data_IF_921979287377
#
_entry.id   IF_921979287377
#
_cell.length_a   1.000
_cell.length_b   1.000
_cell.length_c   1.000
_cell.angle_alpha   90.00
_cell.angle_beta   90.00
_cell.angle_gamma   90.00
#
_symmetry.space_group_name_H-M   'P 1'
#
loop_
_entity.id
_entity.type
_entity.pdbx_description
1 polymer ?
#
# COMPACT_ATOMS: atom_id res chain seq x y z
N UNK A 1 28.86 47.04 -27.46
CA UNK A 1 28.31 46.78 -26.10
C UNK A 1 27.60 45.45 -26.15
N UNK A 2 28.29 44.84 -25.65
CA UNK A 2 27.37 43.31 -25.51
C UNK A 2 27.09 42.83 -24.44
N UNK A 3 25.59 42.44 -24.56
CA UNK A 3 25.22 42.33 -22.80
C UNK A 3 24.76 40.80 -22.73
N UNK A 4 25.65 40.19 -21.48
CA UNK A 4 25.21 38.76 -20.84
C UNK A 4 24.03 38.41 -20.76
N UNK A 5 23.25 37.39 -20.54
CA UNK A 5 21.77 37.37 -20.20
C UNK A 5 22.27 36.34 -18.77
N UNK A 6 21.83 36.90 -17.80
CA UNK A 6 21.37 36.15 -16.35
C UNK A 6 21.26 34.89 -16.23
N UNK A 7 21.84 34.05 -15.27
CA UNK A 7 21.87 32.81 -15.05
C UNK A 7 20.26 32.56 -14.76
N UNK A 8 19.31 31.37 -14.85
CA UNK A 8 18.05 31.18 -14.27
C UNK A 8 18.36 30.39 -13.30
N UNK A 9 16.85 30.89 -12.07
CA UNK A 9 16.64 30.17 -11.16
C UNK A 9 16.41 28.59 -11.18
N UNK A 10 17.52 28.44 -10.08
CA UNK A 10 17.78 26.78 -9.79
C UNK A 10 16.17 26.44 -8.91
N UNK A 11 15.77 25.26 -9.62
CA UNK A 11 14.77 25.09 -8.64
C UNK A 11 15.26 24.56 -6.77
N UNK A 12 14.37 25.12 -6.50
CA UNK A 12 14.72 24.89 -5.16
C UNK A 12 14.35 23.48 -4.82
N UNK A 13 15.07 22.68 -3.99
CA UNK A 13 14.77 21.17 -3.53
C UNK A 13 14.08 21.69 -2.55
N UNK A 14 12.65 20.91 -2.57
CA UNK A 14 11.63 21.44 -1.37
C UNK A 14 12.20 20.08 -0.71
N UNK A 15 12.93 19.63 0.54
CA UNK A 15 12.86 18.71 1.43
C UNK A 15 11.30 18.05 1.44
N UNK A 16 11.54 16.79 0.90
CA UNK A 16 10.62 15.57 1.40
C UNK A 16 10.26 15.18 2.20
N UNK A 17 8.73 15.05 3.07
CA UNK A 17 8.80 14.84 4.52
C UNK A 17 9.18 13.66 4.29
N UNK A 18 10.28 12.56 5.10
CA UNK A 18 10.08 11.49 5.11
C UNK A 18 9.10 10.83 5.37
N UNK A 19 8.36 11.12 6.06
CA UNK A 19 7.51 10.47 6.51
C UNK A 19 5.63 10.42 6.15
N UNK A 20 5.51 9.77 5.05
CA UNK A 20 3.96 10.42 4.21
C UNK A 20 2.84 10.86 5.27
N UNK A 21 2.90 10.10 6.22
CA UNK A 21 1.64 9.84 7.68
C UNK A 21 2.75 9.52 8.94
N UNK A 22 1.91 10.39 9.55
CA UNK A 22 1.86 10.40 11.35
C UNK A 22 2.32 8.69 11.84
N UNK A 23 3.44 8.64 12.45
CA UNK A 23 3.66 7.29 13.39
C UNK A 23 2.35 7.04 13.62
N UNK A 24 1.13 6.74 14.15
CA UNK A 24 0.08 6.83 14.92
C UNK A 24 -0.49 5.73 14.03
N UNK A 25 -0.29 5.93 12.48
CA UNK A 25 -0.76 5.19 11.84
C UNK A 25 -0.63 3.82 11.93
N UNK A 26 0.30 3.20 12.06
CA UNK A 26 1.00 1.97 12.28
C UNK A 26 0.16 1.40 13.14
N UNK A 27 -0.74 1.76 14.41
CA UNK A 27 -1.41 1.64 15.26
C UNK A 27 -2.84 1.24 15.20
N UNK A 28 -3.29 2.05 13.88
CA UNK A 28 -4.58 2.13 13.70
C UNK A 28 -4.82 0.76 12.93
N UNK A 29 -4.46 -0.04 12.45
CA UNK A 29 -5.11 -1.12 11.44
C UNK A 29 -3.52 -2.25 11.43
N UNK A 30 -4.25 -3.80 10.98
CA UNK A 30 -3.40 -4.45 10.42
C UNK A 30 -3.75 -4.70 9.43
N UNK A 31 -2.66 -5.31 8.48
CA UNK A 31 -2.49 -5.64 7.18
C UNK A 31 -2.36 -7.32 7.00
N UNK A 32 -3.23 -7.82 5.81
CA UNK A 32 -2.42 -9.06 6.00
C UNK A 32 -1.81 -9.07 4.00
N UNK A 33 -1.04 -9.88 3.36
CA UNK A 33 -1.19 -10.03 1.98
C UNK A 33 -0.73 -11.08 2.20
N UNK A 34 -1.88 -12.11 1.24
CA UNK A 34 -1.26 -13.41 0.69
C UNK A 34 -1.05 -13.51 -0.98
N UNK A 35 -0.42 -14.22 -0.98
CA UNK A 35 0.67 -13.81 -2.31
C UNK A 35 -0.05 -15.73 -3.05
N UNK A 36 -0.18 -16.00 -4.01
CA UNK A 36 -0.66 -17.41 -4.51
C UNK A 36 -0.49 -17.11 -6.13
N UNK A 37 -0.06 -18.16 -7.42
CA UNK A 37 -0.22 -18.02 -8.28
C UNK A 37 -1.69 -18.17 -8.90
N UNK A 38 -1.38 -17.92 -10.54
CA UNK A 38 -3.03 -17.69 -11.06
C UNK A 38 -3.40 -19.06 -11.31
N UNK A 39 -2.26 -20.68 -11.13
CA UNK A 39 -3.02 -21.23 -10.89
C UNK A 39 -3.99 -22.10 -9.63
N UNK A 40 -3.33 -21.56 -8.94
CA UNK A 40 -3.50 -21.90 -7.37
C UNK A 40 -4.96 -20.61 -6.60
N UNK A 41 -5.46 -20.08 -7.42
CA UNK A 41 -6.42 -19.12 -7.45
C UNK A 41 -7.67 -19.15 -6.60
N UNK A 42 -7.88 -20.35 -6.37
CA UNK A 42 -9.13 -21.29 -5.67
C UNK A 42 -8.81 -21.14 -3.97
N UNK A 43 -7.40 -20.88 -3.98
CA UNK A 43 -7.11 -20.97 -2.25
C UNK A 43 -7.60 -19.29 -1.43
N UNK A 44 -7.69 -18.27 -2.59
CA UNK A 44 -8.29 -16.90 -2.12
C UNK A 44 -9.62 -16.71 -1.33
N UNK A 45 -10.82 -18.52 -2.03
CA UNK A 45 -11.97 -18.72 -1.43
C UNK A 45 -11.84 -19.08 0.21
N UNK A 46 -11.17 -19.92 -0.12
CA UNK A 46 -10.67 -20.36 1.43
C UNK A 46 -10.05 -19.05 2.26
N UNK A 47 -9.41 -18.66 2.12
CA UNK A 47 -8.24 -17.47 2.42
C UNK A 47 -9.92 -16.19 2.93
N UNK A 48 -10.71 -16.19 2.16
CA UNK A 48 -11.74 -14.81 2.28
C UNK A 48 -12.77 -15.52 3.32
N UNK A 49 -12.96 -16.46 3.11
CA UNK A 49 -13.40 -17.35 4.51
C UNK A 49 -13.13 -17.52 5.62
N UNK A 50 -11.99 -17.73 5.92
CA UNK A 50 -10.77 -17.60 6.75
C UNK A 50 -10.96 -15.88 7.37
N UNK A 51 -10.42 -15.23 6.89
CA UNK A 51 -10.46 -13.82 7.28
C UNK A 51 -11.91 -13.33 7.73
N UNK A 52 -12.67 -13.33 6.75
CA UNK A 52 -13.71 -12.69 7.57
C UNK A 52 -14.30 -13.25 8.51
N UNK A 53 -14.53 -14.93 8.89
CA UNK A 53 -14.42 -15.20 9.97
C UNK A 53 -13.89 -14.65 11.05
N UNK A 54 -12.45 -14.71 11.00
CA UNK A 54 -11.26 -13.47 12.02
C UNK A 54 -11.63 -11.88 12.23
N UNK A 55 -12.94 -11.77 11.53
CA UNK A 55 -13.04 -10.04 11.46
C UNK A 55 -12.20 -9.41 10.39
N UNK A 56 -11.46 -10.08 9.71
CA UNK A 56 -10.35 -9.32 8.50
C UNK A 56 -11.39 -9.04 7.43
N UNK A 57 -11.52 -7.68 6.92
CA UNK A 57 -11.82 -7.44 5.46
C UNK A 57 -11.09 -7.51 4.35
N UNK A 58 -11.41 -7.95 3.53
CA UNK A 58 -10.88 -8.09 1.78
C UNK A 58 -10.56 -6.68 1.61
N UNK A 59 -9.44 -5.78 0.74
CA UNK A 59 -9.57 -4.61 0.86
C UNK A 59 -8.85 -4.56 -0.73
N UNK A 60 -8.16 -4.98 -1.28
CA UNK A 60 -7.73 -5.79 -2.74
C UNK A 60 -7.56 -6.56 -2.95
N UNK A 61 -7.74 -7.27 -4.49
CA UNK A 61 -6.86 -8.22 -4.84
C UNK A 61 -6.65 -7.38 -6.56
N UNK A 62 -5.21 -8.16 -6.41
CA UNK A 62 -4.00 -7.82 -7.71
C UNK A 62 -4.07 -9.10 -8.42
N UNK A 63 -4.22 -9.23 -9.74
CA UNK A 63 -4.21 -10.28 -10.34
C UNK A 63 -3.01 -9.68 -11.49
N UNK A 64 -1.50 -10.22 -11.61
CA UNK A 64 -0.57 -10.03 -12.31
C UNK A 64 -0.23 -11.03 -13.01
N UNK A 65 0.47 -11.31 -14.31
CA UNK A 65 0.12 -12.52 -15.35
C UNK A 65 0.72 -13.96 -14.69
N UNK A 66 1.14 -14.07 -13.90
CA UNK A 66 1.76 -14.91 -12.88
C UNK A 66 0.91 -15.18 -11.12
N UNK A 67 0.73 -14.20 -10.60
CA UNK A 67 0.23 -13.93 -9.49
C UNK A 67 -0.68 -13.33 -8.83
N UNK A 68 -1.23 -13.76 -7.90
CA UNK A 68 -2.60 -13.25 -7.22
C UNK A 68 -2.37 -12.95 -5.35
N UNK A 69 -2.48 -11.85 -5.67
CA UNK A 69 -1.86 -10.91 -4.58
C UNK A 69 -3.15 -10.65 -3.63
N UNK A 70 -3.74 -11.00 -2.47
CA UNK A 70 -4.81 -10.47 -1.88
C UNK A 70 -4.20 -9.84 -0.26
N UNK A 71 -5.05 -8.71 -0.49
CA UNK A 71 -4.96 -7.54 0.45
C UNK A 71 -6.10 -7.54 2.13
N UNK A 72 -5.72 -7.99 3.01
CA UNK A 72 -6.82 -7.88 3.85
C UNK A 72 -6.29 -7.06 5.21
N UNK A 73 -7.36 -6.27 5.72
CA UNK A 73 -7.13 -5.60 6.87
C UNK A 73 -8.09 -5.60 7.77
N UNK A 74 -7.64 -5.09 8.59
CA UNK A 74 -8.71 -4.92 10.12
C UNK A 74 -7.97 -3.97 10.83
N UNK A 75 -9.47 -3.12 11.61
CA UNK A 75 -9.00 -1.89 12.31
C UNK A 75 -8.49 -2.64 13.61
N UNK A 76 -8.09 -1.99 14.19
CA UNK A 76 -7.55 -2.23 15.50
C UNK A 76 -8.15 -1.32 16.58
N UNK A 77 -9.63 -1.93 17.22
CA UNK A 77 -10.06 -1.05 18.06
C UNK A 77 -9.27 -0.74 19.34
N UNK A 78 -9.37 0.90 19.85
CA UNK A 78 -8.78 1.13 20.90
C UNK A 78 -9.60 0.55 22.00
N UNK A 79 -9.00 -0.46 22.96
CA UNK A 79 -10.01 -0.93 23.98
C UNK A 79 -9.53 0.14 24.83
#
# INVERSE_FOLDING_TARGET
MTTRPAPAPTPATRPLPSTPYPPHWEHVADLRVFRTTAQEWEKLIGWRTDMLKRGWKLLKIMSEETEVVAIFGRTKTKE
#
